data_IF_512482236418
#
_entry.id   IF_512482236418
#
_cell.length_a   1.000
_cell.length_b   1.000
_cell.length_c   1.000
_cell.angle_alpha   90.00
_cell.angle_beta   90.00
_cell.angle_gamma   90.00
#
_symmetry.space_group_name_H-M   'P 1'
#
loop_
_entity.id
_entity.type
_entity.pdbx_description
1 polymer ?
#
# COMPACT_ATOMS: atom_id res chain seq x y z
N UNK A 1 15.49 -3.65 36.64
CA UNK A 1 16.65 -3.84 35.45
C UNK A 1 15.86 -3.49 34.09
N UNK A 2 16.15 -2.01 33.54
CA UNK A 2 15.74 -1.78 32.35
C UNK A 2 16.47 -1.68 31.08
N UNK A 3 16.20 -2.42 30.31
CA UNK A 3 16.63 -2.41 29.27
C UNK A 3 16.86 -1.48 28.03
N UNK A 4 18.30 -1.16 28.16
CA UNK A 4 18.68 -0.31 27.14
C UNK A 4 18.49 -0.19 25.94
N UNK A 5 17.30 0.29 25.60
CA UNK A 5 16.88 0.36 23.86
C UNK A 5 18.04 1.54 23.37
N UNK A 6 19.13 1.02 22.54
CA UNK A 6 20.04 1.64 21.59
C UNK A 6 19.06 2.83 21.20
N UNK A 7 19.03 4.12 21.83
CA UNK A 7 18.64 5.28 21.00
C UNK A 7 19.38 5.56 19.75
N UNK A 8 18.74 5.39 18.40
CA UNK A 8 19.03 5.71 17.33
C UNK A 8 19.33 7.02 16.96
N UNK A 9 20.18 7.70 16.39
CA UNK A 9 20.79 8.38 15.88
C UNK A 9 19.77 9.60 15.52
N UNK A 10 19.81 11.26 15.67
CA UNK A 10 18.47 11.72 15.54
C UNK A 10 18.21 11.73 13.82
N UNK A 11 19.06 11.61 13.50
CA UNK A 11 19.04 11.57 11.44
C UNK A 11 18.69 10.48 11.14
N UNK A 12 18.69 9.38 12.06
CA UNK A 12 18.36 8.04 11.53
C UNK A 12 16.44 7.61 11.75
N UNK A 13 16.50 8.48 12.73
CA UNK A 13 15.09 8.55 13.32
C UNK A 13 14.25 9.27 12.35
N UNK A 14 14.72 10.60 11.55
CA UNK A 14 13.65 10.97 10.53
C UNK A 14 13.84 10.26 9.13
N UNK A 15 15.04 9.62 9.09
CA UNK A 15 15.22 9.14 8.12
C UNK A 15 14.36 7.77 7.90
N UNK A 16 14.19 6.61 9.16
CA UNK A 16 13.41 5.64 9.15
C UNK A 16 11.95 5.95 9.56
N UNK A 17 11.60 7.34 9.81
CA UNK A 17 10.33 7.74 9.87
C UNK A 17 9.76 8.74 8.33
N UNK A 18 10.24 8.45 7.13
CA UNK A 18 10.09 9.02 5.76
C UNK A 18 10.11 8.08 4.99
N UNK A 19 9.21 7.79 4.10
CA UNK A 19 8.64 6.97 2.82
C UNK A 19 9.92 6.51 2.16
N UNK A 20 10.95 7.29 1.81
CA UNK A 20 12.12 7.04 1.15
C UNK A 20 12.97 5.57 2.23
N UNK A 21 13.00 6.22 3.41
CA UNK A 21 13.28 4.80 4.54
C UNK A 21 12.87 3.70 4.35
N UNK A 22 11.75 3.80 4.33
CA UNK A 22 10.99 2.07 3.43
C UNK A 22 10.99 1.32 2.61
N UNK A 23 11.45 2.52 1.80
CA UNK A 23 11.87 2.33 0.31
C UNK A 23 13.22 1.71 0.10
N UNK A 24 14.28 2.07 0.84
CA UNK A 24 15.19 1.42 1.15
C UNK A 24 15.44 -0.30 1.57
N UNK A 25 14.66 0.40 3.08
CA UNK A 25 14.88 -1.07 3.59
C UNK A 25 14.03 -1.96 2.85
N UNK A 26 13.05 -1.90 1.90
CA UNK A 26 12.10 -2.85 0.66
C UNK A 26 12.96 -3.29 -0.21
N UNK A 27 14.46 -2.03 -0.97
CA UNK A 27 15.30 -2.37 -1.67
C UNK A 27 16.44 -3.38 -0.85
N UNK A 28 16.90 -3.09 0.05
CA UNK A 28 17.71 -3.84 0.58
C UNK A 28 17.35 -5.04 1.35
N UNK A 29 15.87 -5.85 1.50
CA UNK A 29 15.51 -7.05 1.72
C UNK A 29 15.32 -7.41 0.38
N UNK A 30 14.87 -6.81 -0.92
CA UNK A 30 14.77 -7.50 -2.32
C UNK A 30 16.11 -7.83 -2.54
N UNK A 31 17.30 -6.92 -2.78
CA UNK A 31 18.77 -7.39 -2.85
C UNK A 31 18.76 -8.36 -1.69
N UNK A 32 18.79 -8.12 -0.94
CA UNK A 32 18.95 -9.74 0.12
C UNK A 32 18.31 -11.33 -0.06
N UNK A 33 17.04 -11.24 -0.42
CA UNK A 33 16.53 -11.82 -1.20
C UNK A 33 16.62 -12.95 -2.64
N UNK A 34 17.46 -11.90 -3.94
CA UNK A 34 18.32 -12.31 -4.42
C UNK A 34 19.35 -12.99 -4.74
N UNK A 35 20.45 -12.10 -3.92
CA UNK A 35 21.58 -12.64 -3.03
C UNK A 35 21.60 -14.31 -2.66
N UNK A 36 20.54 -14.47 -1.81
CA UNK A 36 20.33 -15.61 -1.12
C UNK A 36 19.99 -16.84 -2.04
N UNK A 37 18.34 -16.56 -2.71
CA UNK A 37 18.07 -17.20 -3.99
C UNK A 37 19.34 -17.69 -4.80
N UNK A 38 20.54 -17.00 -5.48
CA UNK A 38 21.38 -17.35 -6.17
C UNK A 38 22.73 -17.88 -5.20
N UNK A 39 22.84 -18.01 -3.89
CA UNK A 39 23.77 -18.10 -3.51
C UNK A 39 24.32 -19.89 -2.81
N UNK A 40 24.97 -20.56 -2.65
CA UNK A 40 25.57 -21.62 -2.51
C UNK A 40 24.86 -22.07 -1.19
N UNK A 41 23.55 -21.14 -0.17
CA UNK A 41 22.84 -21.15 0.81
C UNK A 41 21.22 -20.96 -0.16
N UNK A 42 21.02 -21.79 -1.19
CA UNK A 42 19.70 -21.43 -2.03
C UNK A 42 18.45 -22.47 -1.79
N UNK A 43 19.01 -23.62 -1.07
CA UNK A 43 18.12 -25.04 -0.33
C UNK A 43 17.79 -24.53 0.47
N UNK A 44 18.73 -23.43 1.42
CA UNK A 44 18.06 -22.73 3.38
C UNK A 44 16.99 -21.71 2.76
N UNK A 45 17.58 -21.02 1.58
CA UNK A 45 16.15 -20.33 1.39
C UNK A 45 14.77 -20.49 1.11
N UNK A 46 15.07 -21.74 0.54
CA UNK A 46 13.57 -22.42 -0.23
C UNK A 46 13.14 -22.89 1.50
N UNK A 47 13.55 -23.85 1.66
CA UNK A 47 13.58 -24.64 2.64
C UNK A 47 12.94 -23.58 3.99
N UNK A 48 13.93 -22.34 4.23
CA UNK A 48 12.77 -21.47 5.26
C UNK A 48 11.38 -21.47 4.63
N UNK A 49 11.34 -20.51 3.11
CA UNK A 49 9.80 -20.03 2.89
C UNK A 49 8.76 -21.68 2.80
N UNK A 50 9.57 -22.55 2.77
CA UNK A 50 8.32 -23.65 2.88
C UNK A 50 8.64 -24.65 4.12
N UNK A 51 8.84 -24.03 5.04
CA UNK A 51 8.36 -24.40 6.47
C UNK A 51 7.17 -23.98 6.98
N UNK A 52 6.34 -25.44 7.35
CA UNK A 52 5.39 -25.36 8.02
C UNK A 52 4.91 -24.49 9.52
N UNK A 53 3.86 -24.13 9.42
CA UNK A 53 3.68 -22.99 10.43
C UNK A 53 2.49 -22.78 10.54
N UNK A 54 1.91 -23.30 11.77
CA UNK A 54 0.37 -22.88 11.97
C UNK A 54 -0.11 -23.23 13.82
N UNK A 55 -1.50 -22.97 13.65
CA UNK A 55 -1.43 -23.41 15.06
C UNK A 55 -2.80 -24.63 15.00
N UNK A 56 -2.56 -25.42 15.91
CA UNK A 56 -3.50 -26.39 15.96
C UNK A 56 -4.51 -26.87 17.14
N UNK A 57 -5.74 -26.53 17.15
CA UNK A 57 -6.77 -26.33 18.14
C UNK A 57 -7.90 -27.18 18.08
N UNK A 58 -7.66 -28.45 18.60
CA UNK A 58 -8.65 -29.25 18.76
C UNK A 58 -8.47 -30.56 17.57
N UNK A 59 -9.89 -30.48 16.83
CA UNK A 59 -9.70 -30.88 15.46
C UNK A 59 -9.40 -29.71 14.26
N UNK A 60 -9.52 -28.48 14.83
CA UNK A 60 -8.73 -27.40 13.55
C UNK A 60 -7.62 -27.32 13.59
N UNK A 61 -7.19 -27.11 12.61
CA UNK A 61 -5.80 -26.93 11.71
C UNK A 61 -5.77 -26.07 10.86
N UNK A 62 -4.99 -24.84 11.25
CA UNK A 62 -4.50 -23.60 10.42
C UNK A 62 -3.18 -23.85 10.21
N UNK A 63 -2.81 -24.80 8.99
CA UNK A 63 -1.32 -25.10 8.76
C UNK A 63 -0.99 -24.50 7.31
N UNK A 64 -0.13 -23.81 6.86
CA UNK A 64 0.47 -23.03 6.07
C UNK A 64 1.60 -22.68 6.22
N UNK A 65 2.84 -22.61 4.59
CA UNK A 65 4.17 -22.48 5.05
C UNK A 65 4.82 -21.29 4.98
N UNK A 66 5.50 -20.49 5.26
CA UNK A 66 6.09 -18.94 5.92
C UNK A 66 6.09 -18.18 4.85
N UNK A 67 6.02 -18.66 3.58
CA UNK A 67 5.54 -17.68 2.55
C UNK A 67 4.17 -17.60 2.78
N UNK A 68 3.30 -18.02 2.63
CA UNK A 68 1.80 -18.27 2.62
C UNK A 68 1.32 -17.16 4.18
N UNK A 69 1.88 -17.45 5.18
CA UNK A 69 1.84 -16.61 6.11
C UNK A 69 1.79 -15.10 5.71
N UNK A 70 3.22 -14.72 4.86
CA UNK A 70 3.60 -13.38 4.99
C UNK A 70 2.61 -13.09 3.63
N UNK A 71 2.26 -13.84 2.49
CA UNK A 71 1.31 -13.39 1.30
C UNK A 71 -0.14 -13.12 1.83
N UNK A 72 -0.49 -13.59 2.92
CA UNK A 72 -1.95 -13.78 3.25
C UNK A 72 -2.44 -12.71 4.51
N UNK A 73 -1.59 -12.80 5.55
CA UNK A 73 -1.98 -12.82 7.15
C UNK A 73 -0.96 -11.10 6.79
N UNK A 74 0.12 -10.80 5.99
CA UNK A 74 1.03 -10.08 6.33
C UNK A 74 0.45 -9.12 5.31
N UNK A 75 0.17 -9.17 4.30
CA UNK A 75 -0.64 -8.69 2.92
C UNK A 75 -1.86 -8.25 3.48
N UNK A 76 -2.41 -8.83 4.25
CA UNK A 76 -3.78 -8.49 5.26
C UNK A 76 -3.59 -7.33 5.52
N UNK A 77 -2.49 -7.21 5.82
CA UNK A 77 -2.25 -5.91 7.05
C UNK A 77 -1.53 -4.65 6.14
N UNK A 78 -0.82 -4.90 5.26
CA UNK A 78 -0.69 -4.02 4.24
C UNK A 78 -2.24 -3.16 3.62
N UNK A 79 -2.53 -3.83 3.06
CA UNK A 79 -4.36 -4.10 2.99
C UNK A 79 -5.46 -3.44 4.06
N UNK A 80 -4.76 -3.54 5.20
CA UNK A 80 -5.48 -2.64 6.14
C UNK A 80 -5.37 -1.34 5.95
N UNK A 81 -3.79 -0.93 5.33
CA UNK A 81 -3.35 0.66 5.38
C UNK A 81 -4.01 0.81 4.14
N UNK A 82 -3.69 0.24 3.18
CA UNK A 82 -4.53 0.93 2.25
C UNK A 82 -5.82 1.29 2.30
N UNK A 83 -6.20 0.39 2.75
CA UNK A 83 -7.94 0.79 2.94
C UNK A 83 -8.55 1.90 3.87
N UNK A 84 -7.48 2.05 4.95
CA UNK A 84 -7.74 3.45 5.97
C UNK A 84 -7.52 4.63 5.31
N UNK A 85 -6.45 4.54 4.33
CA UNK A 85 -5.77 5.89 3.54
C UNK A 85 -7.13 5.86 2.84
N UNK A 86 -7.19 5.14 1.70
CA UNK A 86 -8.76 4.99 1.03
C UNK A 86 -9.62 5.66 1.56
N UNK A 87 -10.17 5.38 2.49
CA UNK A 87 -11.13 5.94 3.49
C UNK A 87 -11.12 7.29 4.39
N UNK A 88 -9.88 7.78 4.41
CA UNK A 88 -9.03 8.65 5.08
C UNK A 88 -9.23 9.65 4.34
N UNK A 89 -8.92 9.58 2.96
CA UNK A 89 -8.85 10.18 1.86
C UNK A 89 -10.34 11.01 1.16
N UNK A 90 -11.12 9.80 1.08
CA UNK A 90 -12.69 9.65 0.41
C UNK A 90 -13.28 10.84 1.96
N UNK A 91 -12.78 10.38 3.23
CA UNK A 91 -13.76 11.32 4.19
C UNK A 91 -13.55 12.58 4.53
N UNK A 92 -11.82 12.34 4.31
CA UNK A 92 -11.01 14.25 4.52
C UNK A 92 -10.15 15.10 4.02
N UNK A 93 -10.25 14.22 2.94
CA UNK A 93 -8.83 14.18 2.13
C UNK A 93 -9.15 15.05 0.57
N UNK A 94 -8.18 14.61 -0.17
CA UNK A 94 -8.64 15.44 -1.54
C UNK A 94 -9.65 14.38 -2.74
N UNK A 95 -9.84 13.15 -1.95
CA UNK A 95 -11.08 12.44 -2.72
C UNK A 95 -12.16 12.95 -2.36
N UNK A 96 -12.56 14.09 -1.68
CA UNK A 96 -13.49 14.99 -1.68
C UNK A 96 -14.08 15.65 -2.65
N UNK A 97 -13.13 15.93 -3.69
CA UNK A 97 -13.21 16.78 -4.29
C UNK A 97 -13.54 16.57 -5.99
N UNK A 98 -14.55 16.09 -6.76
CA UNK A 98 -14.49 15.09 -7.43
C UNK A 98 -13.54 15.77 -8.64
N UNK A 99 -13.15 17.17 -9.21
CA UNK A 99 -12.83 17.95 -9.84
C UNK A 99 -11.25 17.54 -9.91
N UNK A 100 -11.03 17.76 -8.42
CA UNK A 100 -9.23 17.53 -8.07
C UNK A 100 -8.74 15.40 -8.40
N UNK A 101 -9.95 14.79 -8.25
CA UNK A 101 -9.86 13.71 -8.28
C UNK A 101 -9.99 12.78 -9.79
N UNK A 102 -10.76 13.69 -10.73
CA UNK A 102 -11.05 13.29 -11.99
C UNK A 102 -10.04 12.80 -12.77
N UNK A 103 -8.95 13.70 -13.04
CA UNK A 103 -7.49 13.38 -13.79
C UNK A 103 -6.82 12.59 -13.20
N UNK A 104 -6.40 12.18 -11.95
CA UNK A 104 -5.74 11.46 -11.65
C UNK A 104 -6.41 9.67 -11.59
N UNK A 105 -7.72 9.86 -11.29
CA UNK A 105 -8.67 8.94 -11.66
C UNK A 105 -8.83 7.94 -13.04
N UNK A 106 -9.11 9.13 -13.69
CA UNK A 106 -8.98 8.67 -14.93
C UNK A 106 -7.38 8.02 -15.46
N UNK A 107 -6.57 8.64 -14.95
CA UNK A 107 -5.38 8.66 -15.08
C UNK A 107 -5.06 6.94 -14.66
N UNK A 108 -5.20 6.56 -13.37
CA UNK A 108 -4.82 5.39 -12.90
C UNK A 108 -6.13 4.68 -14.08
N UNK A 109 -7.40 4.65 -14.34
CA UNK A 109 -8.28 3.90 -15.36
C UNK A 109 -7.14 3.25 -16.85
N UNK A 110 -6.71 4.49 -17.51
CA UNK A 110 -5.75 4.20 -18.02
C UNK A 110 -4.45 3.34 -17.79
N UNK A 111 -3.98 3.85 -16.60
CA UNK A 111 -3.27 2.60 -15.89
C UNK A 111 -3.39 1.20 -15.87
N UNK A 112 -4.98 0.77 -15.51
CA UNK A 112 -5.21 -0.40 -15.66
C UNK A 112 -5.40 -1.07 -16.42
N UNK A 113 -5.87 -0.09 -17.49
CA UNK A 113 -6.55 -0.89 -18.84
C UNK A 113 -5.39 -1.30 -19.63
N UNK A 114 -4.41 0.02 -19.57
CA UNK A 114 -4.00 0.15 -20.97
C UNK A 114 -2.42 -1.08 -20.68
N UNK A 115 -1.78 -1.32 -20.16
CA UNK A 115 -1.04 -2.30 -19.61
C UNK A 115 -1.67 -3.48 -19.76
N UNK A 116 -2.68 -3.99 -19.47
CA UNK A 116 -3.73 -5.29 -19.35
C UNK A 116 -3.73 -5.63 -20.88
N UNK A 117 -4.50 -4.69 -21.71
CA UNK A 117 -4.31 -4.31 -23.32
C UNK A 117 -2.80 -4.88 -24.20
N UNK A 118 -1.91 -4.19 -23.42
CA UNK A 118 -0.23 -4.02 -24.27
C UNK A 118 -0.02 -6.06 -23.66
N UNK A 119 -0.57 -6.38 -22.66
CA UNK A 119 -0.16 -7.73 -22.04
C UNK A 119 -0.56 -8.58 -22.72
N UNK A 120 -2.44 -8.73 -22.94
CA UNK A 120 -2.71 -9.56 -23.63
C UNK A 120 -2.59 -9.18 -25.29
N UNK A 121 -1.92 -8.88 -25.54
CA UNK A 121 -1.08 -8.59 -26.77
C UNK A 121 -0.35 -9.62 -27.42
N UNK A 122 0.60 -9.38 -26.22
CA UNK A 122 1.59 -10.44 -26.13
C UNK A 122 1.36 -11.68 -26.05
N UNK A 123 0.59 -12.07 -25.00
CA UNK A 123 0.32 -13.49 -24.31
C UNK A 123 -1.04 -13.71 -24.91
N UNK A 124 -2.00 -13.07 -25.31
CA UNK A 124 -2.91 -13.81 -25.99
C UNK A 124 -3.17 -14.88 -26.57
N UNK A 125 -4.10 -16.08 -26.04
CA UNK A 125 -3.91 -17.29 -26.68
C UNK A 125 -3.32 -18.33 -26.52
N UNK A 126 -2.03 -17.97 -25.03
CA UNK A 126 -1.17 -18.53 -24.35
C UNK A 126 -1.88 -19.18 -22.87
N UNK A 127 -1.18 -20.25 -22.07
CA UNK A 127 -1.91 -20.21 -21.01
C UNK A 127 -1.34 -19.55 -20.25
N UNK A 128 -0.20 -18.17 -20.01
CA UNK A 128 -0.26 -17.13 -19.53
C UNK A 128 -1.27 -15.98 -19.87
N UNK A 129 -1.96 -15.74 -20.57
CA UNK A 129 -2.94 -14.74 -20.88
C UNK A 129 -4.11 -14.43 -19.14
N UNK A 130 -4.02 -15.80 -18.72
CA UNK A 130 -4.72 -15.65 -17.61
C UNK A 130 -3.70 -14.75 -16.11
N UNK A 131 -2.67 -14.25 -16.23
CA UNK A 131 -1.53 -13.64 -15.39
C UNK A 131 -1.96 -11.76 -15.86
N UNK A 132 -3.03 -11.73 -16.47
CA UNK A 132 -3.09 -10.08 -17.24
C UNK A 132 -3.13 -9.44 -15.91
N UNK A 133 -3.37 -9.60 -14.58
CA UNK A 133 -3.65 -8.47 -13.40
C UNK A 133 -2.07 -8.18 -13.19
N UNK A 134 -1.00 -9.02 -13.21
CA UNK A 134 0.10 -9.00 -12.88
C UNK A 134 0.56 -7.95 -13.48
N UNK A 135 -0.08 -7.13 -14.82
CA UNK A 135 0.89 -5.79 -15.00
C UNK A 135 -0.30 -4.56 -14.79
N UNK A 136 -1.33 -4.79 -13.97
CA UNK A 136 -2.22 -3.75 -13.90
C UNK A 136 -1.71 -2.48 -12.62
N UNK A 137 -1.02 -3.24 -11.77
CA UNK A 137 -0.59 -2.78 -10.48
C UNK A 137 0.29 -1.75 -10.48
N UNK A 138 0.20 -0.59 -9.44
CA UNK A 138 1.79 0.47 -8.72
C UNK A 138 2.46 0.20 -7.66
N UNK A 139 3.62 -0.34 -7.47
CA UNK A 139 3.27 -0.53 -5.99
C UNK A 139 4.28 1.36 -5.53
N UNK A 140 3.32 1.34 -4.49
CA UNK A 140 2.96 3.05 -3.95
C UNK A 140 4.15 3.40 -3.39
N UNK A 141 5.28 2.50 -2.49
CA UNK A 141 6.51 2.43 -1.49
C UNK A 141 7.25 2.86 -2.20
N UNK A 142 7.88 1.71 -3.35
CA UNK A 142 8.82 1.95 -4.33
C UNK A 142 8.70 3.59 -4.80
N UNK A 143 7.44 3.29 -5.90
CA UNK A 143 7.21 4.84 -6.72
C UNK A 143 7.68 6.06 -6.08
N UNK A 144 6.98 6.09 -4.78
CA UNK A 144 6.85 7.54 -3.87
C UNK A 144 8.55 7.77 -3.02
N UNK A 145 9.20 6.40 -2.93
CA UNK A 145 11.08 7.05 -2.34
C UNK A 145 11.47 6.95 -3.31
N UNK A 146 11.20 6.29 -4.51
CA UNK A 146 11.72 6.72 -6.25
C UNK A 146 11.77 8.28 -6.51
N UNK A 147 10.45 8.58 -6.23
CA UNK A 147 10.10 9.72 -6.02
C UNK A 147 10.88 11.11 -4.80
N UNK A 148 11.41 10.45 -4.02
CA UNK A 148 11.83 11.18 -2.43
C UNK A 148 12.83 11.16 -2.95
N UNK A 149 13.69 10.43 -3.81
CA UNK A 149 15.50 10.29 -3.87
C UNK A 149 15.63 10.38 -5.33
N UNK A 150 15.14 10.62 -6.09
CA UNK A 150 15.98 11.04 -8.07
C UNK A 150 14.62 11.83 -8.31
N UNK A 151 13.79 12.07 -7.97
CA UNK A 151 12.63 13.11 -8.34
C UNK A 151 13.18 14.80 -8.16
N UNK A 152 12.14 15.52 -8.73
CA UNK A 152 12.42 16.81 -8.86
C UNK A 152 12.85 17.69 -7.42
N UNK A 153 13.57 18.66 -6.93
CA UNK A 153 13.96 19.51 -5.64
C UNK A 153 12.53 19.38 -4.71
N UNK A 154 11.22 19.63 -5.14
CA UNK A 154 10.38 19.46 -4.70
C UNK A 154 9.20 18.81 -5.13
N UNK A 155 8.81 17.67 -4.91
CA UNK A 155 8.06 16.76 -5.69
C UNK A 155 6.75 17.19 -4.97
N UNK A 156 6.16 17.62 -4.04
CA UNK A 156 4.72 17.73 -3.10
C UNK A 156 3.75 17.54 -4.23
N UNK A 157 3.03 18.28 -4.93
CA UNK A 157 2.28 18.52 -5.95
C UNK A 157 2.49 17.02 -6.83
N UNK A 158 3.26 16.64 -7.09
CA UNK A 158 3.41 15.21 -7.55
C UNK A 158 3.55 14.38 -7.48
N UNK A 159 4.02 14.65 -6.25
CA UNK A 159 3.59 12.93 -4.39
C UNK A 159 1.89 12.69 -4.67
N UNK A 160 1.23 14.26 -4.50
CA UNK A 160 -0.22 14.17 -4.67
C UNK A 160 -0.69 13.40 -5.40
N UNK A 161 -0.40 13.89 -6.37
CA UNK A 161 -0.93 13.49 -8.01
C UNK A 161 -0.83 11.36 -7.64
N UNK A 162 0.60 11.37 -7.66
CA UNK A 162 0.54 10.00 -8.10
C UNK A 162 -0.06 8.80 -6.87
N UNK A 163 0.08 9.65 -5.39
CA UNK A 163 -0.53 9.06 -3.90
C UNK A 163 -2.21 8.94 -4.31
N UNK A 164 -2.85 9.68 -5.34
CA UNK A 164 -4.32 9.61 -5.70
C UNK A 164 -4.12 8.66 -6.70
N UNK A 165 -3.65 8.81 -7.92
CA UNK A 165 -3.53 7.25 -8.85
C UNK A 165 -3.18 6.43 -8.15
N UNK A 166 -2.28 6.16 -7.84
CA UNK A 166 -1.69 4.67 -6.46
C UNK A 166 -3.12 4.07 -6.08
N UNK A 167 -3.81 5.55 -5.11
CA UNK A 167 -5.02 4.84 -4.33
C UNK A 167 -6.27 4.29 -5.30
N UNK A 168 -6.07 4.75 -6.74
CA UNK A 168 -7.40 4.25 -7.42
C UNK A 168 -6.81 2.84 -8.34
N UNK A 169 -5.41 2.58 -8.53
CA UNK A 169 -5.04 2.02 -8.91
C UNK A 169 -5.41 0.65 -8.08
N UNK A 170 -4.83 0.86 -6.78
CA UNK A 170 -5.21 -0.16 -5.88
C UNK A 170 -6.65 -0.26 -5.54
N UNK A 171 -7.10 0.42 -5.46
CA UNK A 171 -8.62 -0.24 -5.33
C UNK A 171 -8.97 -0.98 -6.71
N UNK A 172 -8.22 -0.80 -8.04
CA UNK A 172 -8.68 -1.79 -9.43
C UNK A 172 -7.93 -2.85 -8.87
N UNK A 173 -6.94 -2.88 -8.61
CA UNK A 173 -6.00 -4.09 -8.41
C UNK A 173 -6.60 -5.00 -7.33
N UNK A 174 -7.28 -4.53 -6.32
CA UNK A 174 -8.45 -5.49 -5.16
C UNK A 174 -9.33 -6.10 -6.13
N UNK A 175 -9.89 -5.17 -6.68
CA UNK A 175 -11.37 -5.67 -7.31
C UNK A 175 -11.31 -6.72 -8.12
N UNK A 176 -10.42 -6.71 -9.12
CA UNK A 176 -9.46 -7.54 -9.98
C UNK A 176 -9.25 -8.92 -9.70
N UNK A 177 -8.14 -9.25 -8.29
CA UNK A 177 -7.99 -9.92 -7.70
C UNK A 177 -9.59 -10.19 -6.65
N UNK A 178 -10.27 -10.29 -6.47
CA UNK A 178 -11.43 -10.91 -5.93
C UNK A 178 -12.18 -11.06 -6.76
N UNK A 179 -12.76 -10.68 -7.81
CA UNK A 179 -13.08 -11.20 -8.88
C UNK A 179 -12.27 -12.25 -9.98
N UNK A 180 -11.77 -11.54 -10.74
CA UNK A 180 -11.13 -13.13 -11.52
C UNK A 180 -10.09 -14.09 -11.41
N UNK A 181 -9.34 -13.93 -9.82
CA UNK A 181 -8.46 -15.15 -9.16
C UNK A 181 -9.08 -15.72 -8.08
N UNK A 182 -10.50 -16.06 -7.86
CA UNK A 182 -11.00 -16.86 -6.48
C UNK A 182 -11.41 -18.05 -7.22
N UNK A 183 -10.62 -19.17 -6.98
CA UNK A 183 -11.11 -20.69 -7.26
C UNK A 183 -12.44 -21.02 -7.05
N UNK A 184 -12.88 -20.90 -5.60
CA UNK A 184 -14.09 -21.46 -5.21
C UNK A 184 -13.82 -21.01 -3.83
N UNK A 185 -15.36 -20.85 -3.59
CA UNK A 185 -15.97 -20.02 -2.46
C UNK A 185 -16.91 -21.33 -1.40
N UNK A 186 -16.45 -21.57 -0.29
CA UNK A 186 -17.06 -22.08 0.81
C UNK A 186 -18.16 -20.81 1.59
N UNK A 187 -19.63 -21.26 1.45
CA UNK A 187 -20.53 -20.36 1.54
C UNK A 187 -21.06 -20.11 2.74
N UNK A 188 -20.62 -21.18 3.88
CA UNK A 188 -20.49 -20.74 5.16
C UNK A 188 -19.58 -19.72 6.32
N UNK A 189 -18.30 -20.43 5.17
CA UNK A 189 -16.91 -19.71 5.94
C UNK A 189 -17.55 -18.03 5.14
N UNK A 190 -18.19 -17.90 4.20
CA UNK A 190 -18.63 -16.57 2.96
C UNK A 190 -19.68 -15.69 4.31
N UNK A 191 -20.48 -16.56 4.58
CA UNK A 191 -21.42 -15.94 5.36
C UNK A 191 -21.11 -15.66 6.66
N UNK A 192 -20.52 -16.32 7.65
CA UNK A 192 -19.69 -16.07 8.51
C UNK A 192 -18.85 -15.06 8.44
N UNK A 193 -18.08 -14.19 7.40
CA UNK A 193 -17.26 -13.18 6.70
C UNK A 193 -17.98 -12.33 6.73
N UNK A 194 -19.33 -12.31 6.36
CA UNK A 194 -20.25 -11.59 5.94
C UNK A 194 -20.98 -10.75 7.45
N UNK A 195 -21.03 -11.96 8.37
CA UNK A 195 -21.87 -11.54 9.87
C UNK A 195 -20.26 -10.65 10.51
N UNK A 196 -19.14 -11.17 10.09
CA UNK A 196 -18.05 -10.18 10.50
C UNK A 196 -18.07 -9.24 10.45
N UNK A 197 -18.46 -8.91 8.91
CA UNK A 197 -18.34 -7.62 8.13
C UNK A 197 -19.60 -6.90 8.59
N UNK A 198 -20.61 -7.65 9.02
CA UNK A 198 -21.88 -6.88 9.53
C UNK A 198 -21.38 -5.99 11.13
N UNK A 199 -20.54 -7.10 11.45
CA UNK A 199 -20.10 -6.49 13.24
C UNK A 199 -19.13 -5.41 13.02
N UNK A 200 -18.16 -5.30 12.28
CA UNK A 200 -17.72 -3.90 12.12
C UNK A 200 -18.54 -2.73 11.45
N UNK A 201 -19.33 -2.76 11.32
CA UNK A 201 -20.49 -2.11 10.50
C UNK A 201 -21.05 -1.66 11.50
N UNK A 202 -21.51 -2.49 12.14
CA UNK A 202 -22.49 -1.90 13.91
C UNK A 202 -21.48 -1.48 14.96
N UNK A 203 -20.08 -1.88 14.66
CA UNK A 203 -18.95 -0.95 16.04
C UNK A 203 -19.11 0.24 15.43
N UNK A 204 -18.60 0.55 14.09
CA UNK A 204 -18.58 1.65 13.03
C UNK A 204 -20.20 2.96 13.83
N UNK A 205 -21.80 2.16 13.26
CA UNK A 205 -22.56 2.95 13.73
C UNK A 205 -23.20 3.31 15.25
N UNK A 206 -22.21 2.31 15.83
CA UNK A 206 -22.41 2.50 17.39
C UNK A 206 -21.26 3.19 17.87
N UNK A 207 -20.48 4.08 17.27
CA UNK A 207 -19.86 4.68 17.75
C UNK A 207 -18.32 4.22 18.68
N UNK A 208 -18.16 3.36 18.62
CA UNK A 208 -17.32 2.63 18.55
C UNK A 208 -15.53 2.90 18.80
N UNK A 209 -15.10 3.91 20.00
CA UNK A 209 -13.85 4.39 19.80
C UNK A 209 -12.55 3.25 19.86
N UNK A 210 -13.11 1.99 20.75
CA UNK A 210 -11.80 1.26 21.03
C UNK A 210 -11.69 0.71 20.02
N UNK A 211 -10.29 0.43 19.96
CA UNK A 211 -9.28 -0.36 18.72
C UNK A 211 -9.69 -2.07 18.83
N UNK A 212 -9.65 -2.62 20.41
CA UNK A 212 -9.65 -3.82 20.24
C UNK A 212 -10.39 -4.81 19.75
N UNK A 213 -11.92 -3.96 19.79
CA UNK A 213 -13.07 -5.05 18.88
C UNK A 213 -13.18 -5.11 17.41
N UNK A 214 -12.26 -3.74 16.81
CA UNK A 214 -12.32 -3.33 15.37
C UNK A 214 -10.78 -4.84 15.39
N UNK A 215 -10.21 -5.04 15.95
CA UNK A 215 -8.74 -5.94 15.83
C UNK A 215 -9.13 -7.16 15.79
N UNK A 216 -10.19 -7.66 16.80
CA UNK A 216 -10.86 -8.89 17.12
C UNK A 216 -11.39 -9.31 16.13
N UNK A 217 -12.43 -8.69 15.88
CA UNK A 217 -13.40 -8.79 14.83
C UNK A 217 -12.72 -9.33 13.09
N UNK A 218 -11.70 -8.25 13.53
CA UNK A 218 -10.76 -7.60 12.19
C UNK A 218 -9.86 -9.56 11.55
N UNK A 219 -9.53 -9.99 12.82
CA UNK A 219 -8.97 -11.28 12.87
C UNK A 219 -9.71 -12.43 12.63
N UNK A 220 -11.29 -12.54 13.12
CA UNK A 220 -11.79 -13.37 12.94
C UNK A 220 -12.31 -13.35 11.32
N UNK A 221 -12.47 -12.00 10.86
CA UNK A 221 -12.99 -11.80 9.72
C UNK A 221 -11.67 -12.23 8.67
N UNK A 222 -10.44 -12.09 9.03
CA UNK A 222 -9.42 -12.61 8.07
C UNK A 222 -9.50 -13.98 8.49
N UNK A 223 -9.82 -14.98 9.50
CA UNK A 223 -9.74 -16.39 8.87
C UNK A 223 -11.14 -16.78 8.43
N UNK A 224 -12.61 -16.22 8.69
CA UNK A 224 -13.53 -16.74 8.03
C UNK A 224 -13.39 -16.75 6.54
N UNK A 225 -12.47 -15.29 5.88
CA UNK A 225 -12.18 -14.80 4.51
C UNK A 225 -11.36 -16.24 4.21
N UNK A 226 -9.96 -16.63 4.92
CA UNK A 226 -9.16 -17.26 4.16
C UNK A 226 -9.81 -18.90 4.74
N UNK A 227 -10.87 -19.05 5.41
CA UNK A 227 -11.41 -19.98 4.92
C UNK A 227 -12.72 -20.39 4.15
N UNK A 228 -12.91 -19.45 3.22
CA UNK A 228 -13.56 -19.21 2.62
C UNK A 228 -13.64 -19.49 1.04
N UNK A 229 -12.37 -19.36 1.44
CA UNK A 229 -12.01 -19.44 -0.11
C UNK A 229 -11.38 -18.29 -1.26
N UNK A 230 -11.94 -17.03 -0.88
CA UNK A 230 -11.56 -15.74 -0.62
C UNK A 230 -10.25 -15.22 -0.52
N UNK A 231 -9.94 -14.11 -1.67
CA UNK A 231 -8.35 -14.07 -0.90
C UNK A 231 -8.38 -13.30 0.37
N UNK A 232 -7.64 -13.90 1.30
CA UNK A 232 -7.25 -13.09 2.47
C UNK A 232 -6.79 -11.58 2.92
N UNK A 233 -6.67 -11.12 1.92
CA UNK A 233 -6.37 -9.84 1.80
C UNK A 233 -7.60 -8.73 2.02
N UNK A 234 -8.56 -9.29 0.95
CA UNK A 234 -10.20 -8.66 1.29
C UNK A 234 -10.34 -8.23 2.75
N UNK A 235 -10.36 -8.97 3.81
CA UNK A 235 -10.54 -9.42 4.76
C UNK A 235 -9.72 -7.45 5.62
N UNK A 236 -8.20 -7.35 5.44
CA UNK A 236 -7.68 -5.90 6.02
C UNK A 236 -8.72 -4.91 4.97
N UNK A 237 -8.58 -5.31 3.35
CA UNK A 237 -9.36 -4.20 2.68
C UNK A 237 -10.65 -3.55 3.74
N UNK A 238 -11.51 -4.35 3.90
CA UNK A 238 -12.69 -4.16 4.47
C UNK A 238 -12.83 -3.85 5.83
N UNK A 239 -11.54 -4.09 6.79
CA UNK A 239 -11.32 -3.43 7.93
C UNK A 239 -11.02 -1.88 7.90
N UNK A 240 -10.13 -1.81 6.95
CA UNK A 240 -9.76 0.14 6.73
C UNK A 240 -10.53 0.79 6.26
N UNK A 241 -11.30 0.21 5.42
CA UNK A 241 -12.23 0.65 4.75
C UNK A 241 -13.94 1.12 5.96
N UNK A 242 -14.58 0.26 7.04
CA UNK A 242 -15.64 0.11 7.77
C UNK A 242 -14.73 1.02 8.96
N UNK A 243 -13.58 0.86 9.65
CA UNK A 243 -13.17 1.61 11.01
C UNK A 243 -12.92 3.37 10.64
N UNK A 244 -13.70 3.88 11.61
CA UNK A 244 -13.82 5.74 11.61
C UNK A 244 -12.89 5.91 11.17
N UNK A 245 -13.04 7.02 10.19
CA UNK A 245 -11.84 7.62 9.95
C UNK A 245 -12.79 9.38 9.45
N UNK A 246 -14.04 9.51 10.67
CA UNK A 246 -14.59 10.98 10.57
C UNK A 246 -13.69 11.83 11.63
N UNK A 247 -14.00 12.92 11.87
CA UNK A 247 -13.87 13.58 13.10
C UNK A 247 -14.63 13.69 14.11
N UNK A 248 -14.22 12.93 15.27
CA UNK A 248 -15.42 12.79 16.22
C UNK A 248 -15.97 13.70 16.71
N UNK A 249 -17.09 13.57 17.44
CA UNK A 249 -18.23 14.66 17.98
C UNK A 249 -17.79 15.58 18.63
N UNK A 250 -17.91 17.13 18.64
CA UNK A 250 -17.56 17.88 19.36
C UNK A 250 -17.75 17.60 20.91
N UNK A 251 -18.72 17.16 21.14
CA UNK A 251 -18.67 16.49 22.68
C UNK A 251 -17.24 15.94 22.87
N UNK A 252 -17.13 14.74 22.42
CA UNK A 252 -15.77 14.36 22.68
C UNK A 252 -14.18 15.11 22.93
N UNK A 253 -14.43 15.82 21.44
CA UNK A 253 -13.41 16.85 21.57
C UNK A 253 -13.56 18.26 22.53
N UNK A 254 -14.60 18.42 23.23
CA UNK A 254 -14.28 19.74 24.29
C UNK A 254 -14.30 18.76 25.72
N UNK A 255 -14.73 17.60 25.73
CA UNK A 255 -14.16 16.49 26.64
C UNK A 255 -12.49 16.57 27.08
N UNK A 256 -12.07 16.68 26.22
CA UNK A 256 -10.12 16.97 26.12
C UNK A 256 -9.44 18.30 27.14
N UNK A 257 -10.86 19.38 26.68
CA UNK A 257 -9.91 20.55 27.34
C UNK A 257 -10.77 20.79 29.23
N UNK A 258 -11.85 19.92 29.52
CA UNK A 258 -12.28 19.27 30.67
C UNK A 258 -11.33 18.63 31.84
N UNK A 259 -11.30 17.43 31.20
CA UNK A 259 -10.36 16.69 31.90
C UNK A 259 -8.79 17.16 31.90
N UNK A 260 -8.02 17.29 30.84
CA UNK A 260 -6.92 18.34 30.86
C UNK A 260 -7.25 19.19 31.78
N UNK A 261 -7.88 20.23 32.08
CA UNK A 261 -7.68 21.33 33.13
C UNK A 261 -8.27 20.61 34.15
N UNK A 262 -8.68 19.65 34.67
CA UNK A 262 -8.61 19.18 36.41
C UNK A 262 -7.83 18.38 36.29
N UNK A 263 -6.78 17.34 35.68
CA UNK A 263 -5.75 17.24 35.66
C UNK A 263 -5.03 18.12 36.22
N UNK A 264 -4.41 19.30 35.50
CA UNK A 264 -3.79 20.98 36.11
C UNK A 264 -3.97 21.22 37.21
N UNK A 265 -5.22 21.20 37.74
CA UNK A 265 -5.20 21.75 38.49
C UNK A 265 -4.92 21.33 40.07
N UNK A 266 -4.98 19.92 40.08
CA UNK A 266 -5.09 18.79 41.33
C UNK A 266 -4.60 17.60 40.57
N UNK A 267 -4.16 17.47 40.06
CA UNK A 267 -2.99 16.15 39.72
C UNK A 267 -4.09 14.72 40.06
N UNK A 268 -3.29 13.50 40.08
CA UNK A 268 -3.72 12.61 40.53
C UNK A 268 -3.85 11.53 39.35
N UNK A 269 -3.57 10.23 39.32
CA UNK A 269 -2.99 9.03 38.42
C UNK A 269 -4.95 8.63 37.42
N UNK A 270 -5.96 8.63 38.29
CA UNK A 270 -7.37 8.89 38.22
C UNK A 270 -7.62 9.85 37.24
N UNK A 271 -7.38 11.21 37.30
CA UNK A 271 -7.67 12.10 36.76
C UNK A 271 -6.59 12.57 35.36
N UNK A 272 -5.53 11.68 35.36
CA UNK A 272 -4.84 11.58 34.50
C UNK A 272 -5.04 10.87 33.20
N UNK A 273 -5.32 9.44 34.34
CA UNK A 273 -6.29 8.65 33.09
C UNK A 273 -7.44 8.94 32.51
N UNK A 274 -8.34 9.85 33.03
CA UNK A 274 -9.19 10.70 32.57
C UNK A 274 -9.17 11.15 31.41
N UNK A 275 -7.82 12.21 31.17
CA UNK A 275 -7.67 13.17 30.57
C UNK A 275 -6.89 12.22 29.11
N UNK A 276 -6.21 11.02 29.22
CA UNK A 276 -5.64 10.27 28.67
C UNK A 276 -6.94 9.72 27.34
N UNK A 277 -8.29 9.30 27.96
CA UNK A 277 -9.14 8.65 27.72
C UNK A 277 -9.91 9.09 26.77
N UNK A 278 -10.04 10.76 27.68
CA UNK A 278 -10.42 11.90 26.79
C UNK A 278 -9.86 12.42 25.37
N UNK A 279 -8.52 12.30 25.45
CA UNK A 279 -7.64 12.78 24.24
C UNK A 279 -7.91 11.40 23.43
N UNK A 280 -7.88 10.50 23.81
CA UNK A 280 -7.89 8.86 22.96
C UNK A 280 -9.03 8.62 21.93
N UNK A 281 -9.79 9.17 22.81
CA UNK A 281 -11.82 9.41 22.06
C UNK A 281 -11.82 10.24 21.64
N UNK A 282 -11.21 11.54 21.10
CA UNK A 282 -11.36 12.77 20.79
C UNK A 282 -10.42 12.38 19.23
N UNK A 283 -9.53 11.27 18.81
CA UNK A 283 -8.79 11.41 17.42
C UNK A 283 -9.94 10.23 17.21
N UNK A 284 -10.11 10.19 15.36
CA UNK A 284 -10.73 9.07 14.88
C UNK A 284 -10.08 8.00 14.54
N UNK A 285 -10.86 6.95 14.83
CA UNK A 285 -10.53 5.67 15.54
C UNK A 285 -9.47 4.67 14.16
N UNK A 286 -9.53 5.02 12.96
CA UNK A 286 -8.61 5.00 11.65
C UNK A 286 -7.59 5.38 11.57
N UNK A 287 -7.64 6.84 12.25
CA UNK A 287 -6.03 7.61 12.52
C UNK A 287 -5.23 7.03 13.24
N UNK A 288 -5.62 6.07 14.56
CA UNK A 288 -5.54 5.56 15.43
C UNK A 288 -4.69 4.42 15.29
N UNK A 289 -5.42 3.27 14.66
CA UNK A 289 -5.38 2.17 13.85
C UNK A 289 -3.97 2.42 12.52
N UNK A 290 -4.29 3.38 12.10
CA UNK A 290 -3.12 3.74 10.96
C UNK A 290 -1.78 4.08 11.24
N UNK A 291 -1.91 4.94 12.88
CA UNK A 291 -0.11 5.39 13.15
C UNK A 291 0.11 3.90 13.93
N UNK A 292 -0.38 2.85 14.12
CA UNK A 292 0.02 1.74 14.81
C UNK A 292 0.54 0.87 12.99
N UNK A 293 -0.26 0.75 12.31
CA UNK A 293 -0.21 -0.09 11.76
C UNK A 293 1.00 0.17 10.40
N UNK A 294 1.05 1.71 9.81
CA UNK A 294 1.92 2.30 8.83
C UNK A 294 3.39 1.90 9.01
N UNK A 295 3.89 1.79 10.16
CA UNK A 295 5.06 1.58 10.35
C UNK A 295 5.58 0.03 10.07
N UNK A 296 4.86 -0.48 10.79
CA UNK A 296 4.44 -2.23 11.13
C UNK A 296 4.52 -2.96 9.22
N UNK A 297 3.65 -1.68 8.35
CA UNK A 297 3.84 -2.54 6.96
C UNK A 297 4.76 -2.12 6.64
N UNK A 298 5.23 -0.62 6.32
CA UNK A 298 6.16 -0.36 5.70
C UNK A 298 7.81 -0.85 5.95
N UNK A 299 7.76 -1.30 6.99
CA UNK A 299 9.14 -1.52 7.56
C UNK A 299 9.22 -3.25 7.60
N UNK A 300 8.69 -3.78 7.85
CA UNK A 300 8.24 -4.52 8.70
C UNK A 300 7.47 -5.95 7.20
N UNK A 301 6.11 -5.64 7.20
CA UNK A 301 5.54 -6.71 5.64
C UNK A 301 6.03 -6.65 5.06
N UNK A 302 6.09 -5.17 4.17
CA UNK A 302 6.41 -5.17 2.41
C UNK A 302 7.49 -5.47 2.54
N UNK A 303 9.12 -5.21 3.54
CA UNK A 303 9.95 -5.89 2.91
C UNK A 303 9.97 -7.45 3.05
N UNK A 304 9.11 -7.50 4.43
CA UNK A 304 9.49 -9.39 4.03
C UNK A 304 8.91 -10.20 2.79
N UNK A 305 7.39 -9.38 2.73
CA UNK A 305 7.17 -9.45 1.45
C UNK A 305 8.01 -9.80 0.34
N UNK A 306 8.50 -8.51 -0.27
CA UNK A 306 9.70 -8.72 -0.65
C UNK A 306 11.20 -9.86 -0.61
N UNK A 307 11.34 -10.14 0.46
CA UNK A 307 12.11 -11.47 1.10
C UNK A 307 11.64 -12.59 0.39
N UNK A 308 10.49 -12.74 1.18
CA UNK A 308 9.89 -14.06 0.29
C UNK A 308 9.57 -14.20 -1.13
N UNK A 309 9.18 -13.33 -1.65
CA UNK A 309 8.70 -13.01 -3.10
C UNK A 309 9.47 -13.03 -4.36
N UNK A 310 10.35 -12.38 -4.08
CA UNK A 310 11.86 -11.49 -4.80
C UNK A 310 12.59 -12.20 -5.01
N UNK A 311 12.90 -13.44 -4.15
CA UNK A 311 13.74 -14.50 -4.88
C UNK A 311 13.53 -15.32 -6.12
N UNK A 312 14.57 -15.11 -7.33
CA UNK A 312 14.66 -15.47 -8.21
C UNK A 312 15.70 -16.14 -9.02
N UNK A 313 15.79 -17.56 -9.94
CA UNK A 313 17.07 -17.63 -10.25
C UNK A 313 17.46 -16.97 -11.41
N UNK A 314 18.96 -16.44 -11.35
CA UNK A 314 19.62 -15.71 -12.30
C UNK A 314 20.69 -16.18 -13.08
N UNK A 315 20.85 -17.13 -13.24
CA UNK A 315 21.66 -17.76 -14.13
C UNK A 315 21.26 -18.10 -15.37
N UNK A 316 22.53 -18.08 -16.04
CA UNK A 316 22.48 -17.45 -17.71
C UNK A 316 21.35 -18.37 -18.57
N UNK A 317 21.48 -19.22 -18.24
CA UNK A 317 20.30 -20.38 -18.74
C UNK A 317 18.98 -19.84 -18.39
N UNK A 318 18.71 -19.43 -17.56
CA UNK A 318 17.36 -19.00 -16.65
C UNK A 318 17.12 -17.78 -17.16
N UNK A 319 17.91 -17.16 -17.38
CA UNK A 319 17.70 -15.57 -18.02
C UNK A 319 17.78 -15.70 -19.88
N UNK A 320 18.00 -16.47 -20.14
CA UNK A 320 18.09 -16.70 -21.58
C UNK A 320 16.92 -16.99 -22.10
N UNK A 321 16.12 -18.13 -21.24
CA UNK A 321 14.73 -18.70 -21.20
C UNK A 321 14.02 -17.36 -21.25
N UNK A 322 14.13 -16.94 -19.75
CA UNK A 322 13.15 -15.74 -19.54
C UNK A 322 13.11 -14.50 -20.84
N UNK A 323 13.70 -13.74 -21.34
CA UNK A 323 14.35 -13.01 -22.11
C UNK A 323 13.61 -13.86 -23.62
N UNK A 324 13.68 -15.09 -24.05
CA UNK A 324 12.88 -15.35 -25.10
C UNK A 324 11.63 -15.64 -24.81
N UNK A 325 11.16 -15.81 -23.62
CA UNK A 325 9.29 -15.66 -23.41
C UNK A 325 8.63 -14.35 -23.68
N UNK A 326 7.12 -14.58 -24.12
CA UNK A 326 7.05 -13.67 -24.30
C UNK A 326 5.78 -13.14 -23.05
N UNK A 327 6.05 -14.19 -22.31
CA UNK A 327 5.33 -13.85 -20.53
C UNK A 327 6.61 -12.44 -20.30
N UNK A 328 7.75 -12.50 -20.00
CA UNK A 328 8.64 -12.07 -19.78
C UNK A 328 8.29 -10.52 -20.15
N UNK A 329 8.89 -10.37 -21.34
CA UNK A 329 8.70 -9.20 -22.13
C UNK A 329 7.52 -8.22 -22.28
N UNK A 330 6.56 -9.23 -22.19
CA UNK A 330 5.09 -8.34 -22.13
C UNK A 330 4.75 -8.30 -21.21
N UNK A 331 5.02 -8.73 -19.46
CA UNK A 331 5.03 -8.38 -18.48
C UNK A 331 5.91 -7.13 -18.70
N UNK A 332 7.30 -7.12 -18.68
CA UNK A 332 8.17 -5.70 -18.74
C UNK A 332 7.75 -4.62 -20.00
N UNK A 333 6.98 -4.90 -20.88
CA UNK A 333 6.72 -3.96 -21.79
C UNK A 333 5.42 -2.83 -21.14
N UNK A 334 4.44 -3.79 -21.10
CA UNK A 334 3.33 -3.58 -20.67
C UNK A 334 3.85 -2.73 -19.15
N UNK A 335 4.35 -2.86 -18.36
CA UNK A 335 4.33 -2.30 -16.82
C UNK A 335 4.78 -0.89 -17.47
N UNK A 336 6.01 -1.07 -18.30
CA UNK A 336 6.65 0.40 -18.49
C UNK A 336 5.87 1.38 -19.80
N UNK A 337 5.79 0.96 -20.65
CA UNK A 337 5.26 1.45 -22.01
C UNK A 337 3.44 1.64 -21.87
N UNK A 338 2.89 0.35 -21.58
CA UNK A 338 1.39 0.00 -20.77
C UNK A 338 1.37 1.43 -19.96
N UNK A 339 1.74 1.34 -18.65
CA UNK A 339 1.36 2.72 -17.68
C UNK A 339 2.10 4.29 -18.35
N UNK A 340 3.06 4.60 -19.31
CA UNK A 340 3.17 5.37 -19.85
C UNK A 340 2.08 5.79 -20.43
N UNK A 341 2.07 5.32 -21.43
CA UNK A 341 0.73 5.76 -22.55
C UNK A 341 -0.74 5.60 -21.62
N UNK A 342 -0.89 4.94 -21.00
CA UNK A 342 -2.38 4.86 -20.14
C UNK A 342 -2.58 5.89 -19.61
N UNK A 343 -1.31 5.99 -18.54
CA UNK A 343 -1.71 7.29 -17.52
C UNK A 343 -1.61 8.77 -18.26
N UNK A 344 -0.72 8.79 -18.72
CA UNK A 344 -0.58 10.33 -19.79
C UNK A 344 -1.17 10.69 -20.48
N UNK A 345 -1.95 9.39 -21.80
CA UNK A 345 -3.21 9.43 -22.43
C UNK A 345 -4.29 9.93 -21.91
N UNK A 346 -5.07 8.80 -20.87
CA UNK A 346 -6.26 9.01 -20.08
C UNK A 346 -5.98 10.66 -19.65
N UNK A 347 -5.05 11.14 -18.76
CA UNK A 347 -4.58 12.61 -17.74
C UNK A 347 -5.08 13.56 -19.28
N UNK A 348 -4.38 13.25 -20.46
CA UNK A 348 -4.51 13.68 -21.30
C UNK A 348 -5.93 14.12 -21.91
N UNK A 349 -6.52 13.21 -21.73
CA UNK A 349 -7.81 13.23 -22.81
C UNK A 349 -8.72 13.83 -21.00
N UNK A 350 -8.57 13.22 -19.76
CA UNK A 350 -9.63 14.03 -19.05
C UNK A 350 -9.46 15.54 -18.97
N UNK A 351 -8.05 16.27 -19.17
CA UNK A 351 -7.58 17.38 -19.36
C UNK A 351 -8.51 18.00 -20.30
N UNK A 352 -8.06 17.15 -21.33
CA UNK A 352 -8.54 18.04 -23.00
C UNK A 352 -10.11 18.13 -23.04
N UNK A 353 -10.68 17.29 -22.25
CA UNK A 353 -12.43 17.30 -21.62
C UNK A 353 -12.93 18.18 -20.63
N UNK A 354 -12.39 18.46 -20.01
CA UNK A 354 -12.16 19.76 -19.00
C UNK A 354 -13.26 19.18 -17.51
N UNK A 355 -12.41 17.74 -17.50
CA UNK A 355 -12.91 16.96 -16.55
C UNK A 355 -12.36 16.89 -14.89
N UNK A 356 -11.54 17.82 -14.95
CA UNK A 356 -10.59 17.79 -13.98
C UNK A 356 -9.26 19.06 -13.87
N UNK A 357 -8.60 19.11 -12.97
CA UNK A 357 -7.67 20.15 -13.57
C UNK A 357 -6.41 19.15 -12.42
N UNK A 358 -4.82 19.51 -13.00
CA UNK A 358 -3.89 18.83 -12.54
C UNK A 358 -3.35 19.27 -11.18
N UNK A 359 -2.72 18.88 -9.93
CA UNK A 359 -2.74 20.14 -8.95
C UNK A 359 -1.42 20.54 -9.13
N UNK A 360 -1.81 22.17 -8.90
CA UNK A 360 -0.72 22.98 -8.58
C UNK A 360 -0.38 23.36 -9.67
N UNK A 361 1.31 22.90 -9.82
CA UNK A 361 2.44 23.44 -10.85
C UNK A 361 2.33 22.46 -12.42
N UNK A 362 1.84 21.31 -11.61
CA UNK A 362 2.41 19.89 -11.94
C UNK A 362 2.20 19.97 -14.15
N UNK A 363 2.71 19.58 -15.20
CA UNK A 363 3.02 19.99 -15.64
C UNK A 363 2.99 18.47 -16.75
N UNK A 364 2.82 18.32 -17.99
CA UNK A 364 2.95 17.09 -18.84
C UNK A 364 4.18 16.32 -18.75
N UNK A 365 5.39 17.25 -18.82
CA UNK A 365 6.92 16.27 -18.24
C UNK A 365 7.15 15.82 -17.42
N UNK A 366 6.26 16.43 -15.94
CA UNK A 366 5.56 15.97 -14.89
C UNK A 366 4.96 14.40 -14.74
N UNK A 367 4.19 14.76 -15.39
CA UNK A 367 2.98 13.46 -15.36
C UNK A 367 3.48 12.27 -15.91
N UNK A 368 4.15 12.74 -17.56
CA UNK A 368 4.63 11.57 -18.20
C UNK A 368 5.98 10.64 -17.31
N UNK A 369 7.08 11.58 -17.13
CA UNK A 369 7.55 10.66 -15.67
C UNK A 369 7.08 10.07 -14.63
N UNK A 370 6.48 10.54 -14.10
CA UNK A 370 5.79 9.90 -12.73
C UNK A 370 4.97 8.75 -13.04
N UNK A 371 4.14 9.06 -14.59
CA UNK A 371 3.33 7.28 -15.45
C UNK A 371 4.07 6.79 -15.57
N UNK A 372 5.24 6.93 -16.06
CA UNK A 372 6.69 6.09 -16.43
C UNK A 372 7.22 5.14 -15.06
N UNK A 373 7.29 6.04 -13.90
CA UNK A 373 7.25 5.69 -12.58
C UNK A 373 6.13 4.77 -11.64
N UNK A 374 4.64 4.66 -12.15
CA UNK A 374 3.86 4.18 -12.11
C UNK A 374 4.23 2.59 -12.94
N UNK A 375 4.61 2.61 -13.43
CA UNK A 375 5.57 1.17 -13.92
C UNK A 375 6.22 0.35 -13.23
N UNK A 376 6.71 1.06 -11.94
CA UNK A 376 6.85 -0.10 -11.07
C UNK A 376 5.91 -0.86 -10.30
N UNK A 377 5.37 -2.24 -11.05
CA UNK A 377 4.61 -3.09 -10.11
C UNK A 377 5.30 -4.05 -8.77
N UNK A 378 5.97 -4.09 -8.84
CA UNK A 378 6.81 -4.68 -7.39
C UNK A 378 6.19 -5.90 -6.42
N UNK A 379 5.47 -4.93 -5.19
CA UNK A 379 4.86 -5.87 -4.46
C UNK A 379 3.80 -6.43 -5.09
N UNK A 380 2.69 -5.50 -5.62
CA UNK A 380 1.16 -6.40 -5.73
C UNK A 380 1.19 -6.93 -7.18
N UNK A 381 2.32 -7.13 -7.80
CA UNK A 381 2.56 -7.66 -9.41
C UNK A 381 3.34 -8.61 -8.99
N UNK A 382 4.23 -9.47 -7.98
CA UNK A 382 4.20 -9.91 -7.46
C UNK A 382 3.45 -11.40 -6.42
N UNK A 383 2.77 -10.36 -6.20
CA UNK A 383 1.47 -11.14 -5.49
C UNK A 383 0.71 -11.59 -6.11
N UNK A 384 -0.01 -10.96 -7.40
CA UNK A 384 -1.05 -11.37 -8.24
C UNK A 384 -0.24 -12.39 -9.01
N UNK A 385 1.11 -12.26 -9.34
CA UNK A 385 1.68 -13.39 -10.26
C UNK A 385 1.78 -14.71 -9.66
N UNK A 386 1.34 -14.73 -8.19
CA UNK A 386 1.55 -16.04 -7.31
C UNK A 386 -0.21 -16.40 -7.13
N UNK A 387 -1.23 -15.54 -7.73
CA UNK A 387 -2.46 -15.86 -7.95
C UNK A 387 -2.97 -16.45 -9.04
N UNK A 388 -1.85 -15.54 -9.92
CA UNK A 388 -2.34 -16.13 -11.03
C UNK A 388 -1.59 -17.62 -12.42
N UNK A 389 -0.32 -17.65 -11.65
CA UNK A 389 0.42 -19.01 -12.18
C UNK A 389 0.49 -19.79 -11.07
N UNK A 390 -0.16 -21.21 -11.23
CA UNK A 390 0.44 -22.22 -10.65
C UNK A 390 1.59 -23.49 -11.11
N UNK A 391 1.98 -23.06 -12.32
CA UNK A 391 2.88 -23.45 -12.74
C UNK A 391 4.40 -23.01 -12.38
N UNK A 392 5.69 -23.68 -11.56
CA UNK A 392 6.48 -22.43 -10.80
C UNK A 392 7.58 -21.71 -12.54
N UNK A 393 7.49 -22.35 -13.73
CA UNK A 393 8.16 -21.75 -14.92
C UNK A 393 7.62 -20.52 -15.38
N UNK A 394 6.46 -20.10 -15.83
CA UNK A 394 5.54 -18.98 -15.92
C UNK A 394 5.69 -18.29 -14.50
N UNK A 395 5.49 -18.20 -13.24
CA UNK A 395 5.49 -17.68 -12.29
C UNK A 395 7.21 -17.39 -12.58
N UNK A 396 7.69 -18.11 -12.17
CA UNK A 396 9.24 -17.79 -12.61
C UNK A 396 9.69 -16.45 -13.88
N UNK A 397 9.16 -16.82 -14.91
CA UNK A 397 9.64 -15.70 -16.05
C UNK A 397 8.62 -14.78 -15.65
N UNK A 398 7.30 -14.85 -15.02
CA UNK A 398 6.50 -13.50 -14.46
C UNK A 398 7.38 -12.48 -13.93
N UNK A 399 7.77 -13.34 -12.71
CA UNK A 399 8.70 -12.49 -11.25
C UNK A 399 9.57 -11.62 -12.05
N UNK A 400 10.70 -12.53 -12.90
CA UNK A 400 11.31 -12.01 -13.86
C UNK A 400 11.39 -10.51 -15.18
N UNK A 401 10.41 -10.80 -15.71
CA UNK A 401 9.71 -9.85 -16.31
C UNK A 401 8.83 -8.39 -15.26
N UNK A 402 8.29 -8.80 -13.70
CA UNK A 402 7.96 -7.61 -13.04
C UNK A 402 9.52 -6.77 -12.34
N UNK A 403 10.06 -7.55 -11.60
CA UNK A 403 11.50 -6.99 -11.39
C UNK A 403 12.37 -6.50 -12.85
N UNK A 404 12.69 -6.66 -14.12
CA UNK A 404 12.98 -6.27 -15.10
C UNK A 404 11.80 -4.82 -15.44
N UNK A 405 10.97 -5.27 -15.54
CA UNK A 405 10.03 -3.96 -16.20
C UNK A 405 9.94 -2.89 -14.49
N UNK A 406 10.31 -2.93 -13.36
CA UNK A 406 10.19 -2.15 -12.36
C UNK A 406 11.55 -1.90 -12.33
N UNK A 407 12.54 -2.26 -12.30
CA UNK A 407 14.22 -1.73 -12.48
C UNK A 407 14.15 -0.74 -13.91
N UNK A 408 13.19 -0.86 -15.36
CA UNK A 408 13.41 -0.20 -15.89
C UNK A 408 12.32 1.35 -15.97
N UNK A 409 11.41 1.08 -15.45
CA UNK A 409 10.41 1.90 -15.07
C UNK A 409 10.98 3.00 -13.82
N UNK A 410 11.50 2.43 -13.11
CA UNK A 410 12.37 3.24 -11.82
C UNK A 410 13.61 4.15 -12.83
N UNK A 411 14.65 3.62 -13.79
CA UNK A 411 15.39 4.08 -14.14
C UNK A 411 15.17 5.23 -15.15
N UNK A 412 14.17 4.71 -15.84
CA UNK A 412 13.31 5.93 -16.80
C UNK A 412 12.85 6.44 -16.82
N UNK A 413 11.52 6.73 -15.78
CA UNK A 413 11.08 7.63 -15.06
C UNK A 413 11.83 8.63 -14.12
N UNK A 414 13.20 8.11 -13.69
CA UNK A 414 13.75 8.83 -12.47
C UNK A 414 14.64 10.27 -13.81
N UNK A 415 15.16 9.30 -14.71
CA UNK A 415 15.76 10.23 -16.17
C UNK A 415 14.93 11.34 -16.39
N UNK A 416 13.70 10.66 -17.03
CA UNK A 416 12.25 11.71 -17.63
C UNK A 416 12.34 12.66 -16.69
N UNK A 417 12.14 12.58 -15.43
CA UNK A 417 11.69 13.55 -14.37
C UNK A 417 12.86 14.60 -14.34
N UNK A 418 14.00 13.95 -14.53
CA UNK A 418 15.40 14.86 -13.94
C UNK A 418 15.36 15.60 -15.26
N UNK A 419 15.11 15.02 -16.26
CA UNK A 419 15.49 16.11 -17.94
C UNK A 419 14.25 16.68 -18.04
N UNK A 420 13.21 16.61 -18.17
CA UNK A 420 11.98 17.32 -18.16
C UNK A 420 11.06 17.92 -17.39
N UNK A 421 11.20 17.29 -15.61
CA UNK A 421 10.94 18.02 -15.00
C UNK A 421 11.77 19.38 -13.79
N UNK A 422 12.95 19.10 -14.01
CA UNK A 422 13.78 20.05 -12.99
C UNK A 422 13.71 21.46 -13.28
N UNK A 423 12.84 21.86 -14.75
CA UNK A 423 12.88 23.54 -15.13
C UNK A 423 12.39 24.15 -14.23
N UNK A 424 11.17 23.46 -13.11
CA UNK A 424 9.97 24.35 -12.36
C UNK A 424 9.78 23.53 -10.69
N UNK A 425 10.11 24.25 -9.65
CA UNK A 425 9.97 23.76 -8.50
C UNK A 425 8.38 23.68 -8.28
N UNK A 426 8.18 22.47 -7.56
CA UNK A 426 6.62 21.74 -7.31
C UNK A 426 6.41 21.80 -5.89
N UNK A 427 7.17 22.55 -4.88
CA UNK A 427 7.35 23.09 -3.76
C UNK A 427 5.87 23.49 -3.46
N UNK A 428 5.06 23.11 -2.43
CA UNK A 428 3.91 23.25 -1.24
C UNK A 428 3.93 24.83 -0.79
N UNK A 429 3.42 25.64 -0.85
CA UNK A 429 4.14 26.56 0.24
C UNK A 429 4.08 26.25 1.67
N UNK A 430 5.62 26.82 2.32
CA UNK A 430 5.51 26.05 3.66
C UNK A 430 4.09 25.75 4.64
N UNK A 431 3.48 25.22 5.02
CA UNK A 431 2.61 24.87 6.14
C UNK A 431 3.66 25.30 7.78
N UNK A 432 4.16 26.10 7.76
CA UNK A 432 4.00 26.61 9.12
C UNK A 432 3.48 25.93 10.59
N UNK A 433 4.19 24.68 11.11
CA UNK A 433 3.60 24.50 12.16
C UNK A 433 2.75 25.54 13.17
N UNK A 434 1.36 25.97 13.17
CA UNK A 434 0.80 26.84 14.11
C UNK A 434 1.68 27.08 15.14
N UNK A 435 2.32 28.38 15.20
CA UNK A 435 3.21 29.06 16.31
C UNK A 435 2.42 28.63 17.37
N UNK A 436 2.80 27.80 18.18
CA UNK A 436 2.63 27.61 19.82
C UNK A 436 2.24 29.26 20.59
N UNK A 437 1.03 30.02 20.66
CA UNK A 437 0.64 30.87 21.33
C UNK A 437 2.69 30.66 22.20
N UNK A 438 3.36 31.96 22.31
CA UNK A 438 4.48 32.79 23.42
C UNK A 438 3.79 32.36 24.70
N UNK A 439 4.54 31.79 25.30
CA UNK A 439 4.13 30.93 26.98
C UNK A 439 4.44 32.62 27.75
N UNK A 440 3.26 33.17 28.17
CA UNK A 440 2.47 32.01 29.31
C UNK A 440 1.48 32.10 28.55
N UNK A 441 0.69 31.42 28.15
CA UNK A 441 -0.59 30.78 27.35
C UNK A 441 -1.70 31.85 28.38
N UNK A 442 -2.23 32.31 27.30
CA UNK A 442 -3.79 32.85 28.07
C UNK A 442 -4.53 32.99 27.06
N UNK A 443 -5.64 31.91 27.23
CA UNK A 443 -7.49 31.52 26.72
C UNK A 443 -7.31 33.19 26.07
N UNK A 444 -8.02 33.52 24.59
CA UNK A 444 -8.47 34.51 24.13
C UNK A 444 -9.76 34.12 25.09
N UNK A 445 -10.43 35.18 25.96
CA UNK A 445 -11.28 35.73 26.51
C UNK A 445 -12.40 36.04 25.60
N UNK A 446 -13.96 34.82 25.75
CA UNK A 446 -14.64 34.74 25.08
C UNK A 446 -15.80 33.64 25.98
#
# INVERSE_FOLDING_TARGET
MSSKVSTLAPAMRTFLATEAGSAVVLLAATVAALVWANSPWREAYTALWHTPAGVVLGDGRLVMDLQHWVNDFAMAVFFAVVGLEINREATRGDLRDPRAVAVPALGALGGLIVPVLVFLAFNGGTEAARGWGVVMSTDTAFLVGVLALFGPRCPDRLRLFLLTLAIVDDIGAILAMAVFYTDGVDVVALLAAGVLTGALVALRVRGVWRLAPYVVVGLALWVAVLASGVHATIAGVLVGLIVPTAVPHEKRRRAVAVHTRRFLVAGGADREHAAEVAGRAAVPTGDRLQRVLHPWSAYVVVPLFGLANAGVRLDPATLADAFGSRLTVGVAVALVVGNAVGITGAATLALRLRLGDLPGLVRWGHVLGGAVLAGIGFTISLFIAQLAFDDPVLLERAKIGVLTGSLVAAVAGSLLLRWLGERLPLCSPPRLPPTLPPLPWRSPAG
#
